data_IF_633090691839
#
_entry.id   IF_633090691839
#
_cell.length_a   1.000
_cell.length_b   1.000
_cell.length_c   1.000
_cell.angle_alpha   90.00
_cell.angle_beta   90.00
_cell.angle_gamma   90.00
#
_symmetry.space_group_name_H-M   'P 1'
#
loop_
_entity.id
_entity.type
_entity.pdbx_description
1 polymer ?
#
# COMPACT_ATOMS: atom_id res chain seq x y z
N UNK A 1 4.30 -24.85 18.88
CA UNK A 1 4.62 -25.96 20.37
C UNK A 1 4.76 -24.76 21.29
N UNK A 2 3.94 -24.92 22.31
CA UNK A 2 3.92 -24.47 23.84
C UNK A 2 4.38 -25.41 25.25
N UNK A 3 5.47 -25.65 25.44
CA UNK A 3 5.90 -26.01 26.53
C UNK A 3 5.94 -25.93 28.16
N UNK A 4 4.77 -24.45 28.43
CA UNK A 4 4.36 -23.72 29.18
C UNK A 4 5.39 -22.98 29.68
N UNK A 5 6.41 -22.56 29.02
CA UNK A 5 6.88 -21.27 28.92
C UNK A 5 7.48 -21.18 27.54
N UNK A 6 7.10 -21.62 27.00
CA UNK A 6 7.82 -20.96 25.20
C UNK A 6 6.70 -21.05 24.73
N UNK A 7 6.22 -20.21 23.71
CA UNK A 7 4.90 -19.87 22.98
C UNK A 7 5.61 -19.80 21.15
N UNK A 8 5.13 -20.53 20.35
CA UNK A 8 5.87 -20.22 18.99
C UNK A 8 4.19 -20.64 18.25
N UNK A 9 4.06 -19.23 17.37
CA UNK A 9 2.90 -18.98 16.17
C UNK A 9 3.30 -18.43 15.27
N UNK A 10 2.51 -19.32 14.16
CA UNK A 10 3.24 -19.27 12.90
C UNK A 10 1.27 -18.91 12.55
N UNK A 11 1.44 -18.03 11.43
CA UNK A 11 0.14 -18.04 10.71
C UNK A 11 0.59 -17.50 9.29
N UNK A 12 0.37 -17.90 8.24
CA UNK A 12 -0.57 -17.38 7.23
C UNK A 12 -1.76 -17.33 6.56
N UNK A 13 -2.02 -16.04 5.76
CA UNK A 13 -3.40 -15.78 5.46
C UNK A 13 -2.77 -15.07 3.57
N UNK A 14 -3.94 -16.22 3.13
CA UNK A 14 -4.22 -15.69 1.63
C UNK A 14 -5.64 -14.87 1.07
N UNK A 15 -5.49 -14.15 0.84
CA UNK A 15 -6.46 -13.22 0.16
C UNK A 15 -6.74 -13.10 -1.25
N UNK A 16 -7.59 -13.35 -1.79
CA UNK A 16 -8.02 -13.32 -3.35
C UNK A 16 -9.27 -12.46 -3.83
N UNK A 17 -9.45 -11.59 -4.17
CA UNK A 17 -10.36 -10.38 -4.85
C UNK A 17 -10.44 -10.32 -5.79
N UNK A 18 -11.61 -10.06 -6.45
CA UNK A 18 -11.72 -10.01 -7.93
C UNK A 18 -13.12 -8.49 -7.78
N UNK A 19 -13.14 -7.65 -8.52
CA UNK A 19 -14.11 -6.51 -8.31
C UNK A 19 -15.23 -6.85 -9.55
N UNK A 20 -16.57 -6.20 -9.12
CA UNK A 20 -17.59 -6.22 -10.37
C UNK A 20 -17.04 -5.72 -11.67
N UNK A 21 -16.14 -4.91 -11.43
CA UNK A 21 -15.72 -4.01 -12.42
C UNK A 21 -14.45 -5.10 -13.30
N UNK A 22 -14.28 -5.44 -14.43
CA UNK A 22 -13.59 -6.23 -15.15
C UNK A 22 -11.87 -6.05 -15.00
N UNK A 23 -11.23 -7.25 -15.16
CA UNK A 23 -10.33 -6.81 -15.25
C UNK A 23 -9.50 -6.45 -13.91
N UNK A 24 -10.13 -6.05 -12.61
CA UNK A 24 -9.81 -5.65 -11.32
C UNK A 24 -9.68 -6.83 -10.44
N UNK A 25 -8.26 -7.31 -9.86
CA UNK A 25 -7.79 -8.18 -9.02
C UNK A 25 -7.04 -7.56 -8.24
N UNK A 26 -7.28 -8.07 -6.49
CA UNK A 26 -6.49 -7.83 -5.73
C UNK A 26 -5.71 -9.48 -5.24
N UNK A 27 -4.52 -9.41 -4.83
CA UNK A 27 -4.43 -10.45 -4.23
C UNK A 27 -3.03 -10.19 -3.24
N UNK A 28 -2.99 -10.79 -1.92
CA UNK A 28 -2.61 -10.45 -0.70
C UNK A 28 -2.23 -11.70 -0.14
N UNK A 29 -1.39 -11.75 0.44
CA UNK A 29 -0.50 -13.02 1.28
C UNK A 29 -0.05 -12.27 2.81
N UNK A 30 -0.03 -12.82 3.62
CA UNK A 30 0.04 -12.61 4.75
C UNK A 30 1.20 -13.23 5.97
N UNK A 31 2.42 -13.31 6.43
CA UNK A 31 3.27 -14.22 7.25
C UNK A 31 3.05 -13.53 8.33
N UNK A 32 2.75 -14.24 9.12
CA UNK A 32 3.07 -13.82 10.67
C UNK A 32 3.39 -14.70 11.59
N UNK A 33 4.84 -14.40 12.32
CA UNK A 33 5.59 -15.20 13.08
C UNK A 33 5.24 -14.33 14.80
N UNK A 34 5.35 -15.13 15.58
CA UNK A 34 4.94 -14.50 16.91
C UNK A 34 6.38 -15.84 17.73
N UNK A 35 7.01 -15.28 18.84
CA UNK A 35 7.43 -16.01 19.95
C UNK A 35 7.28 -15.68 20.74
N UNK A 36 7.24 -16.06 22.06
CA UNK A 36 7.19 -15.81 23.43
C UNK A 36 7.97 -16.35 24.27
N UNK A 37 8.77 -16.40 25.67
CA UNK A 37 9.35 -17.02 25.95
C UNK A 37 9.97 -16.35 27.45
N UNK A 38 9.83 -17.39 28.65
CA UNK A 38 10.48 -17.04 29.64
C UNK A 38 11.52 -17.67 30.14
N UNK A 39 13.05 -17.28 30.39
CA UNK A 39 14.47 -17.68 30.82
C UNK A 39 14.86 -17.11 31.82
N UNK A 40 14.90 -17.37 32.74
CA UNK A 40 14.83 -17.32 34.47
C UNK A 40 14.54 -15.80 34.21
N UNK A 41 15.52 -14.58 34.67
CA UNK A 41 14.74 -13.33 34.84
C UNK A 41 14.14 -12.24 33.84
N UNK A 42 14.05 -13.36 32.56
CA UNK A 42 13.93 -12.63 31.02
C UNK A 42 12.73 -13.23 30.70
N UNK A 43 11.77 -12.22 30.35
CA UNK A 43 10.25 -12.29 29.16
C UNK A 43 10.81 -11.85 27.72
N UNK A 44 10.94 -12.63 27.08
CA UNK A 44 11.16 -12.51 26.05
C UNK A 44 9.75 -11.86 24.49
N UNK A 45 9.59 -11.40 23.79
CA UNK A 45 8.50 -11.56 23.29
C UNK A 45 8.50 -10.83 22.03
N UNK A 46 8.30 -11.43 20.96
CA UNK A 46 9.10 -11.24 19.18
C UNK A 46 8.25 -11.76 18.39
N UNK A 47 7.38 -10.85 17.35
CA UNK A 47 6.66 -10.73 16.30
C UNK A 47 7.50 -10.10 14.90
N UNK A 48 7.35 -10.62 13.96
CA UNK A 48 7.49 -10.36 12.64
C UNK A 48 5.85 -11.14 11.96
N UNK A 49 5.68 -9.51 10.89
CA UNK A 49 4.90 -9.79 9.86
C UNK A 49 5.61 -9.36 8.66
N UNK A 50 5.00 -9.99 7.90
CA UNK A 50 5.50 -9.78 6.43
C UNK A 50 4.10 -9.75 5.80
N UNK A 51 4.18 -8.41 4.85
CA UNK A 51 2.50 -8.53 4.04
C UNK A 51 3.37 -8.45 2.21
N UNK A 52 2.32 -8.76 1.87
CA UNK A 52 3.04 -9.04 0.15
C UNK A 52 1.38 -8.15 -0.90
N UNK A 53 1.09 -7.21 -1.16
CA UNK A 53 -0.16 -6.75 -2.05
C UNK A 53 0.32 -6.84 -3.23
N UNK A 54 -0.51 -7.27 -4.45
CA UNK A 54 -0.59 -6.87 -5.53
C UNK A 54 -2.01 -6.52 -6.12
N UNK A 55 -2.34 -5.55 -6.92
CA UNK A 55 -3.91 -4.80 -7.44
C UNK A 55 -3.27 -4.67 -8.36
N UNK A 56 -4.32 -4.90 -9.31
CA UNK A 56 -4.24 -4.20 -10.91
C UNK A 56 -5.83 -3.92 -11.20
N UNK A 57 -5.79 -2.63 -12.08
CA UNK A 57 -6.89 -1.94 -12.02
C UNK A 57 -7.90 -1.48 -10.67
N UNK A 58 -7.18 -1.17 -9.65
CA UNK A 58 -8.17 -0.56 -8.81
C UNK A 58 -9.41 0.72 -9.20
N UNK A 59 -10.14 0.61 -9.27
CA UNK A 59 -11.55 1.30 -9.59
C UNK A 59 -10.87 3.01 -8.59
N UNK A 60 -11.48 4.22 -9.53
CA UNK A 60 -10.87 5.03 -9.28
C UNK A 60 -11.91 5.94 -8.61
N UNK A 61 -12.04 6.69 -7.08
CA UNK A 61 -13.01 6.38 -6.28
C UNK A 61 -12.89 8.58 -6.39
N UNK A 62 -13.84 9.08 -6.21
CA UNK A 62 -14.76 10.52 -5.97
C UNK A 62 -14.69 10.96 -7.40
N UNK A 63 -14.13 12.31 -7.25
CA UNK A 63 -13.82 13.07 -8.86
C UNK A 63 -13.16 12.65 -9.64
N UNK A 64 -12.29 11.38 -9.74
CA UNK A 64 -11.71 11.50 -10.70
C UNK A 64 -12.05 10.67 -11.75
N UNK A 65 -11.46 10.99 -12.61
CA UNK A 65 -11.60 10.91 -14.42
C UNK A 65 -12.03 9.56 -14.88
N UNK A 66 -11.09 8.98 -14.52
CA UNK A 66 -11.65 7.20 -14.17
C UNK A 66 -12.26 6.45 -13.58
N UNK A 67 -13.18 7.48 -12.90
CA UNK A 67 -14.12 6.80 -11.96
C UNK A 67 -15.13 6.15 -12.54
N UNK A 68 -15.16 5.30 -13.01
CA UNK A 68 -16.31 4.65 -13.47
C UNK A 68 -17.51 4.49 -13.45
N UNK A 69 -18.07 4.37 -11.66
CA UNK A 69 -18.99 4.24 -11.48
C UNK A 69 -19.51 5.88 -11.62
N UNK A 70 -18.92 6.79 -10.87
CA UNK A 70 -19.06 8.16 -11.72
C UNK A 70 -20.09 8.33 -13.41
N UNK A 71 -18.70 8.08 -13.90
CA UNK A 71 -19.19 8.34 -15.25
C UNK A 71 -19.93 7.33 -15.23
N UNK A 72 -20.58 6.28 -14.90
CA UNK A 72 -22.17 5.67 -15.16
C UNK A 72 -22.90 6.85 -15.04
N UNK A 73 -23.02 6.80 -13.66
CA UNK A 73 -24.34 7.61 -12.91
C UNK A 73 -24.65 8.86 -14.01
N UNK A 74 -23.35 9.48 -14.47
CA UNK A 74 -23.55 11.18 -14.86
C UNK A 74 -24.24 10.97 -16.06
N UNK A 75 -24.20 9.41 -16.85
CA UNK A 75 -25.06 9.16 -18.27
C UNK A 75 -25.97 9.82 -18.33
N UNK A 76 -26.44 10.52 -19.47
CA UNK A 76 -28.14 10.52 -19.94
C UNK A 76 -28.93 8.97 -20.08
N UNK A 77 -29.99 8.78 -19.71
CA UNK A 77 -30.33 7.83 -19.83
C UNK A 77 -31.10 7.33 -21.20
N UNK A 78 -31.12 8.01 -22.07
CA UNK A 78 -30.75 8.39 -23.36
C UNK A 78 -29.85 7.24 -24.25
N UNK A 79 -28.69 7.33 -23.13
CA UNK A 79 -27.44 6.58 -24.06
C UNK A 79 -27.45 5.19 -24.15
N UNK A 80 -27.54 4.02 -25.27
CA UNK A 80 -27.31 2.82 -25.23
C UNK A 80 -25.91 2.76 -24.96
N UNK A 81 -26.09 1.32 -24.27
CA UNK A 81 -24.56 0.85 -23.74
C UNK A 81 -23.98 -0.39 -24.84
N UNK A 82 -25.10 -0.17 -26.26
CA UNK A 82 -24.02 -0.76 -27.66
C UNK A 82 -23.35 1.00 -27.81
N UNK A 83 -23.71 1.86 -28.07
CA UNK A 83 -22.64 2.95 -28.09
C UNK A 83 -21.48 3.06 -26.93
N UNK A 84 -21.25 2.56 -25.97
CA UNK A 84 -20.60 2.49 -25.04
C UNK A 84 -19.65 1.50 -25.33
N UNK A 85 -20.04 0.63 -25.83
CA UNK A 85 -19.40 -0.62 -26.14
C UNK A 85 -18.08 -0.72 -27.74
N UNK A 86 -19.10 0.72 -28.31
CA UNK A 86 -18.11 0.85 -29.30
C UNK A 86 -16.67 1.97 -29.42
N UNK A 87 -15.93 2.00 -27.68
CA UNK A 87 -15.19 2.66 -27.40
C UNK A 87 -13.96 2.98 -28.09
N UNK A 88 -13.90 2.81 -29.19
CA UNK A 88 -12.80 2.39 -30.11
C UNK A 88 -13.31 2.48 -31.54
N UNK A 89 -12.43 3.26 -32.60
CA UNK A 89 -12.87 3.42 -34.25
C UNK A 89 -12.27 2.72 -34.38
N UNK A 90 -12.05 2.64 -36.18
CA UNK A 90 -11.71 1.50 -36.65
C UNK A 90 -10.14 1.65 -36.75
N UNK A 91 -9.41 3.11 -36.16
CA UNK A 91 -7.79 2.78 -36.41
C UNK A 91 -7.38 2.76 -34.37
N UNK A 92 -8.35 1.89 -34.07
CA UNK A 92 -7.88 1.79 -32.15
C UNK A 92 -8.00 2.95 -31.65
N UNK A 93 -8.21 3.85 -31.95
CA UNK A 93 -8.34 5.06 -31.26
C UNK A 93 -9.74 5.72 -29.67
N UNK A 94 -9.27 6.21 -29.46
CA UNK A 94 -11.02 6.76 -28.74
C UNK A 94 -12.44 6.82 -29.76
N UNK A 95 -13.22 6.49 -29.67
CA UNK A 95 -14.40 6.68 -30.12
C UNK A 95 -15.12 7.56 -29.38
N UNK A 96 -14.98 8.97 -30.15
CA UNK A 96 -15.55 10.03 -29.54
C UNK A 96 -16.97 10.12 -29.11
N UNK A 97 -17.11 10.16 -28.34
CA UNK A 97 -18.94 10.34 -27.82
C UNK A 97 -19.93 11.30 -27.66
N UNK A 98 -18.92 12.06 -27.18
CA UNK A 98 -18.99 13.15 -25.87
C UNK A 98 -18.00 14.61 -26.03
N UNK A 99 -18.04 14.49 -27.31
CA UNK A 99 -17.01 15.96 -27.43
C UNK A 99 -15.57 15.90 -27.00
N UNK A 100 -14.82 14.96 -26.64
CA UNK A 100 -13.18 14.66 -25.64
C UNK A 100 -13.65 15.22 -24.60
N UNK A 101 -15.24 14.89 -23.67
CA UNK A 101 -14.75 15.68 -22.79
C UNK A 101 -13.52 14.53 -21.71
N UNK A 102 -12.58 14.87 -20.74
CA UNK A 102 -11.77 14.78 -19.58
C UNK A 102 -12.78 14.10 -18.38
N UNK A 103 -13.64 14.63 -17.92
CA UNK A 103 -14.23 14.58 -17.02
C UNK A 103 -15.73 12.91 -17.37
N UNK A 104 -15.71 12.87 -18.39
CA UNK A 104 -16.52 11.62 -18.57
C UNK A 104 -15.76 10.76 -19.71
N UNK A 105 -14.70 10.47 -19.39
CA UNK A 105 -14.25 8.78 -20.12
C UNK A 105 -14.93 7.96 -20.57
N UNK A 106 -15.09 7.04 -21.42
CA UNK A 106 -15.74 6.01 -21.63
C UNK A 106 -15.65 5.04 -20.63
N UNK A 107 -16.37 3.65 -20.14
CA UNK A 107 -16.14 3.48 -18.61
C UNK A 107 -15.52 1.98 -19.59
N UNK A 108 -15.45 1.80 -20.77
CA UNK A 108 -15.31 0.48 -21.50
C UNK A 108 -13.90 0.89 -22.09
N UNK A 109 -13.63 2.04 -22.20
CA UNK A 109 -12.43 2.91 -22.33
C UNK A 109 -11.04 2.73 -21.40
N UNK A 110 -11.85 2.59 -20.08
CA UNK A 110 -10.85 3.01 -19.12
C UNK A 110 -10.79 1.64 -18.54
N UNK A 111 -11.73 0.62 -19.10
CA UNK A 111 -11.52 -0.75 -18.24
C UNK A 111 -10.68 -1.47 -19.72
N UNK A 112 -10.18 -1.00 -20.70
CA UNK A 112 -9.15 -1.73 -21.57
C UNK A 112 -8.27 -1.39 -22.24
N UNK A 113 -8.64 0.17 -22.14
CA UNK A 113 -7.22 0.49 -22.41
C UNK A 113 -6.60 1.53 -21.74
N UNK A 114 -6.88 2.01 -20.91
CA UNK A 114 -6.14 2.42 -19.52
C UNK A 114 -6.08 1.11 -18.48
N UNK A 115 -5.03 1.46 -18.02
CA UNK A 115 -4.67 0.63 -16.35
C UNK A 115 -4.21 1.09 -15.44
N UNK A 116 -4.33 0.74 -14.12
CA UNK A 116 -3.33 0.76 -13.25
C UNK A 116 -3.11 -0.03 -11.99
N UNK A 117 -1.85 -0.61 -11.65
CA UNK A 117 -1.65 -1.41 -10.97
C UNK A 117 -0.80 -1.08 -9.64
N UNK A 118 -1.02 -1.40 -8.34
CA UNK A 118 0.25 -1.19 -7.40
C UNK A 118 0.67 -2.83 -6.79
N UNK A 119 1.93 -2.10 -5.70
CA UNK A 119 2.54 -3.58 -5.69
C UNK A 119 3.39 -3.10 -4.18
N UNK A 120 2.70 -3.85 -2.75
CA UNK A 120 3.13 -3.42 -1.58
C UNK A 120 3.80 -4.46 -0.88
N UNK A 121 5.19 -4.31 -0.55
CA UNK A 121 5.81 -5.27 0.28
C UNK A 121 6.26 -4.37 1.40
N UNK A 122 5.58 -5.32 2.94
CA UNK A 122 5.46 -4.33 4.09
C UNK A 122 6.05 -5.92 4.95
N UNK A 123 7.57 -5.07 5.87
CA UNK A 123 7.77 -5.85 6.27
C UNK A 123 7.32 -4.78 8.03
N UNK A 124 6.65 -5.57 9.08
CA UNK A 124 7.08 -5.06 10.29
C UNK A 124 7.58 -5.88 11.57
N UNK A 125 8.71 -5.95 12.12
CA UNK A 125 8.90 -6.57 13.38
C UNK A 125 9.03 -5.61 14.56
N UNK A 126 8.75 -6.37 15.77
CA UNK A 126 8.78 -6.55 16.73
C UNK A 126 9.69 -6.97 17.86
N UNK A 127 9.99 -6.67 18.85
CA UNK A 127 10.78 -7.07 19.60
C UNK A 127 10.68 -6.70 21.22
N UNK A 128 10.71 -7.54 22.17
CA UNK A 128 10.27 -6.96 23.53
C UNK A 128 10.97 -7.62 24.35
N UNK A 129 11.97 -7.05 25.36
CA UNK A 129 12.35 -7.76 26.19
C UNK A 129 12.07 -7.32 27.56
N UNK A 130 11.83 -7.64 28.55
CA UNK A 130 11.39 -7.43 29.87
C UNK A 130 12.39 -8.44 30.95
N UNK A 131 13.40 -7.43 31.78
CA UNK A 131 14.43 -7.75 32.69
C UNK A 131 13.68 -7.63 33.72
N UNK A 132 13.37 -8.87 34.63
CA UNK A 132 12.89 -8.45 36.44
C UNK A 132 14.04 -8.47 36.62
N UNK A 133 14.36 -7.44 37.16
CA UNK A 133 15.87 -7.32 38.27
C UNK A 133 15.55 -8.25 39.71
N UNK A 134 14.62 -7.32 40.17
CA UNK A 134 13.84 -7.79 41.20
C UNK A 134 12.14 -7.63 41.52
N UNK A 135 11.76 -8.43 42.28
CA UNK A 135 10.24 -8.09 42.58
C UNK A 135 9.44 -6.90 42.56
N UNK A 136 10.65 -5.84 42.62
CA UNK A 136 10.00 -4.59 42.76
C UNK A 136 10.36 -4.20 41.28
N UNK A 137 11.36 -4.37 40.68
CA UNK A 137 11.99 -3.32 39.89
C UNK A 137 12.33 -4.39 38.20
N UNK A 138 11.79 -3.74 37.44
CA UNK A 138 11.65 -4.38 35.83
C UNK A 138 12.35 -3.19 35.06
N UNK A 139 12.89 -3.82 34.03
CA UNK A 139 13.41 -3.03 32.86
C UNK A 139 13.13 -3.63 31.40
N UNK A 140 12.03 -2.38 30.97
CA UNK A 140 11.84 -3.84 29.65
C UNK A 140 12.57 -2.72 28.62
N UNK A 141 12.78 -3.16 27.58
CA UNK A 141 13.11 -2.78 26.01
C UNK A 141 12.41 -2.97 25.12
N UNK A 142 12.14 -2.12 24.36
CA UNK A 142 11.07 -2.60 23.19
C UNK A 142 11.76 -2.22 21.74
N UNK A 143 12.37 -2.32 20.72
CA UNK A 143 12.75 -2.49 19.58
C UNK A 143 11.28 -2.38 18.21
N UNK A 144 11.42 -1.85 17.50
CA UNK A 144 10.18 -1.92 16.16
C UNK A 144 10.78 -1.09 15.08
N UNK A 145 10.27 -1.69 13.91
CA UNK A 145 10.89 -1.50 12.71
C UNK A 145 9.76 -1.68 12.04
N UNK A 146 9.68 -0.66 10.93
CA UNK A 146 8.34 -0.81 9.69
C UNK A 146 9.46 -0.57 8.62
N UNK A 147 8.87 -1.49 7.87
CA UNK A 147 9.87 -1.22 5.89
C UNK A 147 8.74 -1.42 5.13
N UNK A 148 8.36 -0.32 4.47
CA UNK A 148 7.05 -0.50 3.69
C UNK A 148 7.98 0.21 2.12
N UNK A 149 7.64 -1.03 1.19
CA UNK A 149 8.03 -0.80 -0.54
C UNK A 149 6.69 -0.39 -0.98
N UNK A 150 6.15 0.29 -1.75
CA UNK A 150 4.74 0.78 -2.67
C UNK A 150 5.20 1.01 -3.88
N UNK A 151 4.84 0.18 -4.91
CA UNK A 151 5.16 0.89 -6.37
C UNK A 151 3.41 0.69 -6.68
N UNK A 152 3.33 2.45 -7.46
CA UNK A 152 2.02 2.25 -8.40
C UNK A 152 2.04 2.85 -9.84
N UNK A 153 1.59 2.64 -10.32
CA UNK A 153 1.82 2.49 -11.58
C UNK A 153 0.32 2.98 -12.26
N UNK A 154 0.22 3.94 -13.27
CA UNK A 154 -0.63 4.68 -13.73
C UNK A 154 -0.49 4.75 -15.39
N UNK A 155 -1.39 3.82 -16.39
CA UNK A 155 -0.70 4.17 -17.54
C UNK A 155 -2.43 4.79 -18.12
N UNK A 156 -2.22 6.22 -19.11
CA UNK A 156 -3.39 6.38 -20.29
C UNK A 156 -2.98 6.14 -21.53
N UNK A 157 -3.29 5.33 -22.10
CA UNK A 157 -3.92 4.94 -23.50
C UNK A 157 -3.79 6.56 -24.45
N UNK A 158 -2.97 6.45 -25.51
CA UNK A 158 -2.98 7.56 -26.60
C UNK A 158 -3.93 7.63 -26.93
N UNK A 159 -4.91 9.19 -27.12
CA UNK A 159 -6.27 9.29 -27.37
C UNK A 159 -7.52 9.20 -26.17
N UNK A 160 -6.72 9.21 -25.07
CA UNK A 160 -7.75 8.94 -23.62
C UNK A 160 -8.00 10.82 -23.84
N UNK A 161 -8.85 10.95 -23.51
CA UNK A 161 -9.36 12.55 -23.28
C UNK A 161 -9.32 12.96 -22.36
N UNK A 162 -7.92 14.08 -21.92
CA UNK A 162 -7.10 15.07 -21.51
C UNK A 162 -5.49 14.24 -21.57
N UNK A 163 -5.29 12.79 -21.64
CA UNK A 163 -3.88 12.25 -22.05
C UNK A 163 -4.00 11.71 -23.47
N UNK A 164 -4.47 12.97 -24.20
CA UNK A 164 -4.26 12.47 -25.85
C UNK A 164 -2.80 11.84 -26.40
N UNK A 165 -1.65 12.15 -25.84
CA UNK A 165 -0.40 11.37 -26.28
C UNK A 165 0.31 10.44 -25.66
N UNK A 166 -0.87 9.96 -24.50
CA UNK A 166 -0.57 8.92 -24.07
C UNK A 166 0.05 9.22 -22.58
N UNK A 167 -0.15 8.56 -21.25
CA UNK A 167 0.42 9.00 -20.18
C UNK A 167 1.15 7.72 -19.46
N UNK A 168 1.83 7.96 -18.83
CA UNK A 168 2.75 6.81 -17.63
C UNK A 168 3.26 7.40 -16.74
N UNK A 169 2.66 7.04 -15.51
CA UNK A 169 3.11 7.75 -14.47
C UNK A 169 3.57 6.43 -13.09
N UNK A 170 5.10 6.63 -13.31
CA UNK A 170 5.59 5.23 -11.95
C UNK A 170 5.68 5.76 -10.91
N UNK A 171 5.20 5.93 -9.25
CA UNK A 171 5.43 6.04 -8.01
C UNK A 171 6.23 4.90 -7.58
N UNK A 172 7.97 5.27 -6.78
CA UNK A 172 7.78 4.15 -6.12
C UNK A 172 7.96 5.03 -4.83
N UNK A 173 7.89 4.33 -3.66
CA UNK A 173 7.74 4.66 -2.15
C UNK A 173 8.32 4.05 -1.15
N UNK A 174 9.21 4.43 -0.41
CA UNK A 174 10.14 3.77 0.44
C UNK A 174 9.83 4.40 1.58
N UNK A 175 9.28 3.80 2.68
CA UNK A 175 9.28 4.20 4.06
C UNK A 175 9.70 3.11 5.35
N UNK A 176 10.87 3.68 5.84
CA UNK A 176 11.32 2.88 6.97
C UNK A 176 10.84 3.74 8.33
N UNK A 177 10.71 2.94 8.96
CA UNK A 177 10.53 3.56 10.66
C UNK A 177 10.73 2.43 11.52
N UNK A 178 11.39 3.43 12.30
CA UNK A 178 12.49 2.17 13.46
C UNK A 178 11.92 3.54 15.34
N UNK A 179 11.95 2.36 15.99
CA UNK A 179 11.05 2.83 17.49
C UNK A 179 12.00 2.19 18.43
N UNK A 180 12.82 2.83 19.26
CA UNK A 180 13.27 2.12 20.64
C UNK A 180 12.69 2.73 21.91
N UNK A 181 12.16 2.17 22.72
CA UNK A 181 11.78 2.42 23.89
C UNK A 181 12.50 1.48 25.11
N UNK A 182 12.96 2.57 26.31
CA UNK A 182 13.33 1.83 27.32
C UNK A 182 12.56 2.45 28.30
N UNK A 183 12.20 1.26 29.49
CA UNK A 183 11.30 1.69 30.43
C UNK A 183 12.07 0.81 32.02
N UNK A 184 12.37 1.97 32.93
CA UNK A 184 12.44 1.21 34.11
C UNK A 184 10.92 1.65 34.83
N UNK A 185 10.58 0.05 35.31
CA UNK A 185 9.02 0.14 36.21
C UNK A 185 9.77 -0.47 37.37
N UNK A 186 9.12 0.90 38.68
CA UNK A 186 9.42 0.59 39.91
C UNK A 186 7.74 0.26 40.61
N UNK A 187 7.79 -1.04 41.16
CA UNK A 187 6.64 -1.17 42.01
C UNK A 187 6.59 -1.71 43.47
N UNK A 188 5.93 -1.05 44.75
CA UNK A 188 6.25 -1.93 45.92
C UNK A 188 5.23 -1.19 46.97
N UNK A 189 4.61 -2.07 47.85
CA UNK A 189 3.76 -1.46 48.28
C UNK A 189 4.03 -1.30 49.86
N UNK A 190 3.92 -0.90 50.47
CA UNK A 190 4.11 -0.29 52.37
C UNK A 190 2.96 -0.20 52.81
N UNK A 191 2.15 -0.99 53.57
CA UNK A 191 1.32 -1.44 54.68
C UNK A 191 0.21 -0.65 53.76
N UNK A 192 -0.80 0.19 53.39
CA UNK A 192 -1.86 0.69 53.05
C UNK A 192 -1.80 1.60 51.87
N UNK A 193 0.06 1.71 51.59
CA UNK A 193 -0.08 2.55 50.30
C UNK A 193 1.15 1.65 49.77
N UNK A 194 0.18 1.78 47.89
CA UNK A 194 1.00 1.06 46.42
C UNK A 194 1.97 2.76 46.07
N UNK A 195 3.25 2.19 45.73
CA UNK A 195 4.01 3.12 44.58
C UNK A 195 4.16 2.68 43.47
N UNK A 196 4.07 3.21 42.77
CA UNK A 196 4.04 2.44 41.30
C UNK A 196 5.18 3.96 40.39
N UNK A 197 6.17 3.61 39.62
CA UNK A 197 7.19 4.83 39.47
C UNK A 197 7.48 3.79 37.75
N UNK A 198 7.67 4.75 37.07
CA UNK A 198 7.84 4.84 35.18
C UNK A 198 8.72 5.81 35.08
N UNK A 199 9.90 5.36 34.49
CA UNK A 199 10.96 6.18 33.87
C UNK A 199 11.42 5.64 32.94
N UNK A 200 11.21 6.94 31.62
CA UNK A 200 11.99 5.87 30.54
C UNK A 200 12.22 6.83 29.10
N UNK A 201 12.36 6.94 28.45
CA UNK A 201 12.47 7.50 26.92
C UNK A 201 12.24 6.56 26.10
N UNK A 202 11.93 6.91 24.43
CA UNK A 202 11.79 6.60 23.46
C UNK A 202 12.46 7.45 21.99
N UNK A 203 13.45 6.69 21.19
CA UNK A 203 13.65 7.13 20.44
C UNK A 203 13.10 6.68 19.05
N UNK A 204 12.55 7.87 18.23
CA UNK A 204 11.29 7.43 16.67
C UNK A 204 12.76 7.87 15.51
N UNK A 205 12.82 6.94 14.87
CA UNK A 205 12.86 7.54 13.52
C UNK A 205 12.15 7.04 12.30
N UNK A 206 11.63 8.59 11.43
CA UNK A 206 11.33 7.73 9.98
C UNK A 206 12.34 8.52 8.80
N UNK A 207 12.05 7.99 7.91
CA UNK A 207 12.59 8.34 6.60
C UNK A 207 12.23 7.74 5.23
N UNK A 208 11.23 9.00 5.09
CA UNK A 208 10.29 8.49 3.89
C UNK A 208 11.57 9.05 2.40
N UNK A 209 11.07 8.14 1.06
CA UNK A 209 11.96 8.24 0.06
C UNK A 209 10.91 8.14 -1.05
N UNK A 210 10.52 8.96 -1.66
CA UNK A 210 9.82 9.05 -3.27
C UNK A 210 9.89 9.16 -4.51
N UNK A 211 9.95 8.31 -5.36
CA UNK A 211 10.47 9.10 -6.99
C UNK A 211 8.92 8.89 -7.58
N UNK A 212 8.66 10.00 -8.27
CA UNK A 212 7.99 9.95 -8.97
C UNK A 212 8.46 10.13 -10.97
N UNK A 213 8.12 9.05 -11.50
CA UNK A 213 8.82 8.94 -13.11
C UNK A 213 7.39 8.71 -13.72
N UNK A 214 7.35 10.13 -14.23
CA UNK A 214 6.06 10.75 -15.44
C UNK A 214 6.77 10.74 -16.96
N UNK A 215 6.32 10.23 -17.84
CA UNK A 215 6.32 10.07 -19.09
C UNK A 215 5.35 10.29 -19.74
N UNK A 216 5.20 10.90 -21.30
CA UNK A 216 4.45 11.49 -21.97
C UNK A 216 4.64 11.18 -23.48
N UNK A 217 3.74 11.65 -24.37
CA UNK A 217 4.37 11.64 -25.73
C UNK A 217 4.36 10.43 -25.87
N UNK A 218 3.47 9.15 -26.19
CA UNK A 218 4.14 7.61 -26.40
C UNK A 218 4.61 7.72 -27.90
N UNK A 219 5.94 6.99 -28.59
CA UNK A 219 5.80 6.77 -29.79
C UNK A 219 5.77 5.65 -30.20
N UNK A 220 5.58 4.38 -29.58
CA UNK A 220 5.81 2.75 -29.58
C UNK A 220 4.08 2.48 -29.00
N UNK A 221 3.17 2.69 -29.65
CA UNK A 221 1.68 1.95 -29.36
C UNK A 221 1.83 0.72 -28.51
N UNK A 222 0.15 0.67 -27.44
CA UNK A 222 0.31 -1.00 -27.17
C UNK A 222 1.88 -1.42 -26.20
N UNK A 223 2.66 -0.65 -25.78
CA UNK A 223 3.86 -0.93 -25.36
C UNK A 223 4.15 0.41 -23.91
N UNK A 224 3.54 -0.67 -22.90
CA UNK A 224 4.05 0.27 -21.64
C UNK A 224 4.94 0.35 -20.79
N UNK A 225 5.73 0.59 -21.34
CA UNK A 225 6.98 1.05 -20.62
C UNK A 225 7.81 2.64 -21.22
N UNK A 226 8.74 3.09 -20.12
CA UNK A 226 9.21 4.54 -20.15
C UNK A 226 9.98 4.69 -21.58
N UNK A 227 10.76 3.39 -21.78
CA UNK A 227 11.56 3.82 -23.22
C UNK A 227 10.06 4.17 -24.57
N UNK A 228 9.32 3.69 -24.36
CA UNK A 228 7.92 4.10 -25.97
C UNK A 228 7.55 5.72 -25.74
N UNK A 229 8.14 6.06 -24.60
CA UNK A 229 7.76 7.64 -24.34
C UNK A 229 8.99 8.56 -24.65
N UNK A 230 8.55 10.09 -25.41
CA UNK A 230 9.27 10.88 -26.33
C UNK A 230 9.72 11.82 -24.51
N UNK A 231 9.19 11.77 -23.62
CA UNK A 231 9.12 12.51 -22.86
C UNK A 231 9.24 11.59 -21.44
N UNK A 232 9.88 11.79 -20.21
CA UNK A 232 10.39 11.20 -19.50
C UNK A 232 11.06 12.47 -18.39
N UNK A 233 9.89 12.11 -17.25
CA UNK A 233 10.49 13.46 -16.22
C UNK A 233 10.87 12.48 -14.75
N UNK A 234 11.92 12.26 -13.90
CA UNK A 234 12.10 12.05 -13.06
C UNK A 234 11.94 13.13 -11.74
N UNK A 235 11.10 13.12 -10.79
CA UNK A 235 11.22 13.95 -9.37
C UNK A 235 11.14 12.67 -7.75
N UNK A 236 12.65 13.09 -7.37
CA UNK A 236 12.47 12.81 -6.87
C UNK A 236 12.78 13.41 -4.65
N UNK A 237 11.79 12.66 -3.88
CA UNK A 237 11.52 13.33 -2.78
C UNK A 237 12.11 12.78 -1.48
N UNK A 238 12.88 13.05 -0.68
CA UNK A 238 13.41 12.81 0.89
C UNK A 238 13.18 13.91 2.03
N UNK A 239 12.75 13.05 2.98
CA UNK A 239 12.34 13.70 4.28
C UNK A 239 12.41 13.05 5.73
#
# INVERSE_FOLDING_TARGET
MNNGKTGIRFTYTDMRNKDIVPKTHMSRDIFNLRANTSAGKFDLDFSVNYTREDVKNRPALGDSKSNIGKNLMTLATTYDQAWLKSYQDANGEYANWNGMDPYNVNPYWDVYKNSNSSKKDQFRFNGKVVWNITQHLKVQGTAGAELNWFTFEDYKAPTTPGYESGYLQNNNFRNRMYNFELLALYNNSWGNFDFNATLGGNLYKVNNQTIVTTAKDMKIRDVVALMSFNEVSVEPYSY
#
